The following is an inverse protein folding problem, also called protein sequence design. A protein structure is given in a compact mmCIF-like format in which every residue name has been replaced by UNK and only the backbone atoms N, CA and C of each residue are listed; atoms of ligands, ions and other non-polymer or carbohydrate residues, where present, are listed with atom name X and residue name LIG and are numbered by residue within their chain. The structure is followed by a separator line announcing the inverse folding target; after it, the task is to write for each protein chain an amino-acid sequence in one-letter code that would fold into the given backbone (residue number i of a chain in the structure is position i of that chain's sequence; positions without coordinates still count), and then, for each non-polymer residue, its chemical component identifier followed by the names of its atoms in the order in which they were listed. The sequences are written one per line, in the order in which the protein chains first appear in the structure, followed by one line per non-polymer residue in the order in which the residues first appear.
data_IF_555489497539
#
_entry.id   IF_555489497539
#
_cell.length_a   1.000
_cell.length_b   1.000
_cell.length_c   1.000
_cell.angle_alpha   90.00
_cell.angle_beta   90.00
_cell.angle_gamma   90.00
#
_symmetry.space_group_name_H-M   'P 1'
#
loop_
_entity.id
_entity.type
_entity.pdbx_description
1 polymer ?
#
# COMPACT_ATOMS: atom_id res chain seq x y z
N UNK A 1 16.93 -7.50 -19.69
CA UNK A 1 16.14 -6.77 -18.58
C UNK A 1 15.76 -5.07 -18.91
N UNK A 2 14.37 -4.67 -18.60
CA UNK A 2 13.94 -3.57 -18.99
C UNK A 2 14.15 -2.50 -17.85
N UNK A 3 14.40 -1.36 -17.77
CA UNK A 3 14.30 -0.48 -16.60
C UNK A 3 12.91 0.31 -16.79
N UNK A 4 11.98 0.42 -16.08
CA UNK A 4 10.86 1.29 -15.50
C UNK A 4 11.06 2.19 -14.53
N UNK A 5 10.12 3.29 -14.84
CA UNK A 5 9.42 3.78 -13.20
C UNK A 5 8.18 3.27 -12.68
N UNK A 6 8.20 3.04 -11.68
CA UNK A 6 6.86 2.38 -10.82
C UNK A 6 5.68 2.91 -11.22
N UNK A 7 5.40 4.17 -11.41
CA UNK A 7 4.44 5.01 -12.25
C UNK A 7 3.61 4.56 -13.65
N UNK A 8 4.91 4.04 -14.28
CA UNK A 8 4.45 3.59 -15.51
C UNK A 8 3.84 1.96 -15.51
N UNK A 9 4.12 1.53 -14.90
CA UNK A 9 3.86 -0.29 -15.01
C UNK A 9 2.71 -0.55 -13.35
N UNK A 10 2.85 0.50 -12.65
CA UNK A 10 1.74 0.37 -11.86
C UNK A 10 0.87 1.48 -11.61
N UNK A 11 -0.08 0.83 -11.15
CA UNK A 11 -1.51 2.37 -10.49
C UNK A 11 -0.38 2.43 -9.38
N UNK A 12 -0.53 3.47 -8.80
CA UNK A 12 -0.31 3.53 -7.36
C UNK A 12 -1.51 4.39 -6.37
N UNK A 13 -1.90 3.76 -5.43
CA UNK A 13 -3.43 3.69 -5.17
C UNK A 13 -3.42 3.81 -3.32
N UNK A 14 -4.03 4.83 -2.95
CA UNK A 14 -3.65 5.25 -1.42
C UNK A 14 -4.84 4.62 -1.06
N UNK A 15 -5.21 4.92 0.64
CA UNK A 15 -6.32 4.81 1.56
C UNK A 15 -6.94 6.31 1.86
N UNK A 16 -7.81 6.28 2.74
CA UNK A 16 -8.42 7.10 3.90
C UNK A 16 -9.13 6.30 5.29
N UNK A 17 -9.16 7.18 5.95
CA UNK A 17 -9.39 7.15 7.81
C UNK A 17 -11.46 7.48 7.50
N UNK A 18 -12.17 6.59 7.30
CA UNK A 18 -13.59 6.66 7.53
C UNK A 18 -13.68 7.66 9.11
N UNK A 19 -14.96 8.50 9.35
CA UNK A 19 -14.85 9.50 10.82
C UNK A 19 -15.13 8.35 11.62
N UNK A 20 -14.14 8.44 12.82
CA UNK A 20 -14.30 7.67 13.93
C UNK A 20 -14.71 7.78 14.96
N UNK A 21 -15.48 8.91 14.62
CA UNK A 21 -17.08 9.09 15.29
C UNK A 21 -18.33 8.99 15.02
N UNK A 22 -18.40 7.99 14.07
CA UNK A 22 -19.41 7.44 13.12
C UNK A 22 -19.73 5.73 13.59
N UNK A 23 -20.07 5.44 14.66
CA UNK A 23 -20.42 4.31 14.76
C UNK A 23 -20.29 2.78 13.61
N UNK A 24 -21.71 3.58 12.82
CA UNK A 24 -22.09 2.73 11.44
C UNK A 24 -20.96 2.42 10.57
N UNK A 25 -20.05 3.26 10.53
CA UNK A 25 -18.72 2.79 9.98
C UNK A 25 -18.01 1.46 10.48
N UNK A 26 -18.10 1.18 11.51
CA UNK A 26 -16.72 0.33 12.25
C UNK A 26 -17.61 -1.15 12.06
N UNK A 27 -16.54 -1.78 12.31
CA UNK A 27 -16.79 -3.54 13.13
C UNK A 27 -17.72 -4.01 12.12
N UNK A 28 -17.42 -4.10 10.94
CA UNK A 28 -18.31 -4.87 9.74
C UNK A 28 -17.25 -5.95 9.10
N UNK A 29 -17.58 -6.28 8.41
CA UNK A 29 -16.66 -7.35 7.14
C UNK A 29 -15.32 -6.95 6.79
N UNK A 30 -15.67 -5.72 6.20
CA UNK A 30 -14.74 -5.54 5.07
C UNK A 30 -12.81 -5.21 5.85
N UNK A 31 -12.05 -5.92 5.25
CA UNK A 31 -10.52 -5.48 5.50
C UNK A 31 -10.39 -4.00 5.54
N UNK A 32 -9.42 -3.24 6.60
CA UNK A 32 -9.16 -2.06 6.22
C UNK A 32 -7.64 -1.83 7.80
N UNK A 33 -6.64 -1.72 6.62
CA UNK A 33 -5.69 -2.37 6.87
C UNK A 33 -4.86 -0.64 7.75
N UNK A 34 -4.13 -0.84 8.76
CA UNK A 34 -2.84 0.56 8.96
C UNK A 34 -1.50 -0.03 8.95
N UNK A 35 -0.39 1.15 8.61
CA UNK A 35 0.40 0.61 8.48
C UNK A 35 1.41 0.04 9.50
N UNK A 36 0.51 0.16 11.13
CA UNK A 36 0.89 -0.23 12.37
C UNK A 36 1.23 -2.10 11.88
N UNK A 37 0.14 -2.57 11.26
CA UNK A 37 0.24 -3.84 11.20
C UNK A 37 0.99 -4.55 10.23
N UNK A 38 1.98 -4.50 9.84
CA UNK A 38 3.08 -4.81 8.82
C UNK A 38 4.25 -4.59 9.61
N UNK A 39 4.84 -5.48 9.17
CA UNK A 39 6.27 -5.94 10.35
C UNK A 39 7.36 -6.16 8.75
N UNK A 40 9.14 -6.57 9.48
CA UNK A 40 9.77 -7.09 8.44
C UNK A 40 9.71 -8.46 8.03
N UNK A 41 8.24 -9.28 8.92
CA UNK A 41 7.79 -10.77 8.31
C UNK A 41 6.88 -10.50 7.58
N UNK A 42 6.38 -9.76 7.51
CA UNK A 42 4.74 -9.64 6.39
C UNK A 42 4.97 -10.00 4.63
N UNK A 43 3.95 -10.46 4.51
CA UNK A 43 4.45 -10.75 3.00
C UNK A 43 2.99 -11.01 2.35
N UNK A 44 2.06 -12.57 2.82
CA UNK A 44 0.99 -12.54 2.25
C UNK A 44 -0.22 -11.85 3.30
N UNK A 45 -1.37 -10.87 3.10
CA UNK A 45 -1.93 -10.06 4.23
C UNK A 45 -3.20 -10.52 3.70
N UNK A 46 -4.04 -11.38 4.51
CA UNK A 46 -5.70 -11.34 4.62
C UNK A 46 -6.49 -11.00 5.68
N UNK A 47 -6.22 -9.91 6.50
CA UNK A 47 -7.08 -10.17 7.77
C UNK A 47 -6.33 -8.55 8.24
N UNK A 48 -7.59 -7.96 9.05
CA UNK A 48 -6.54 -6.88 9.53
C UNK A 48 -7.64 -6.08 10.85
N UNK A 49 -7.03 -5.71 11.65
CA UNK A 49 -7.53 -5.66 13.28
C UNK A 49 -8.74 -4.89 13.18
N UNK A 50 -8.68 -3.59 12.05
CA UNK A 50 -10.43 -3.22 12.36
C UNK A 50 -10.65 -3.46 11.04
N UNK A 51 -12.05 -3.97 11.38
CA UNK A 51 -13.18 -3.88 9.84
C UNK A 51 -13.89 -2.73 9.82
N UNK A 52 -14.39 -2.30 8.57
CA UNK A 52 -15.56 -1.15 8.15
C UNK A 52 -16.64 -1.59 7.33
N UNK A 53 -17.37 -0.88 7.34
CA UNK A 53 -18.90 -1.24 6.48
C UNK A 53 -18.70 -0.94 5.18
N UNK A 54 -19.72 -1.33 4.43
CA UNK A 54 -20.31 -0.81 3.10
C UNK A 54 -20.68 0.45 3.44
N UNK A 55 -21.21 0.88 4.64
CA UNK A 55 -21.91 2.38 4.52
C UNK A 55 -20.06 2.97 3.97
N UNK A 56 -19.31 2.73 4.63
CA UNK A 56 -18.28 3.66 5.37
C UNK A 56 -17.43 3.82 3.66
N UNK A 57 -17.10 2.59 2.56
CA UNK A 57 -17.05 2.52 1.19
C UNK A 57 -17.35 3.91 0.75
N UNK A 58 -19.13 3.40 0.48
CA UNK A 58 -19.98 4.52 0.22
C UNK A 58 -19.92 5.96 0.10
N UNK A 59 -19.42 6.36 1.53
CA UNK A 59 -19.78 7.47 2.04
C UNK A 59 -17.86 8.03 2.10
N UNK A 60 -17.04 7.53 2.22
CA UNK A 60 -15.77 7.99 1.83
C UNK A 60 -15.52 8.08 0.71
N UNK A 61 -15.55 6.78 -0.50
CA UNK A 61 -15.07 6.60 -1.61
C UNK A 61 -14.00 6.61 -1.77
N UNK A 62 -13.85 5.36 -0.94
CA UNK A 62 -12.29 4.67 -0.67
C UNK A 62 -12.22 3.91 -2.25
N UNK A 63 -11.27 3.58 -2.26
CA UNK A 63 -10.77 2.70 -3.72
C UNK A 63 -10.29 1.46 -3.29
N UNK A 64 -10.67 0.47 -3.78
CA UNK A 64 -10.77 -0.64 -3.28
C UNK A 64 -9.41 -1.10 -3.97
N UNK A 65 -8.55 -2.28 -3.02
CA UNK A 65 -7.39 -2.65 -3.71
C UNK A 65 -7.63 -4.36 -4.36
N UNK A 66 -7.41 -4.59 -5.33
CA UNK A 66 -7.63 -5.80 -5.40
C UNK A 66 -6.53 -7.14 -4.83
N UNK A 67 -7.01 -8.25 -4.96
CA UNK A 67 -5.92 -9.57 -4.33
C UNK A 67 -4.85 -9.11 -5.70
N UNK A 68 -3.95 -9.55 -4.33
CA UNK A 68 -2.24 -9.61 -5.12
C UNK A 68 -1.90 -7.73 -5.34
N UNK A 69 -2.50 -6.99 -4.85
CA UNK A 69 -1.76 -5.57 -4.81
C UNK A 69 -0.50 -5.43 -3.52
N UNK A 70 0.55 -5.04 -4.14
CA UNK A 70 1.65 -4.73 -3.40
C UNK A 70 1.67 -3.40 -2.08
N UNK A 71 1.28 -3.78 -1.11
CA UNK A 71 1.05 -2.59 0.14
C UNK A 71 2.45 -2.39 0.70
N UNK A 72 2.47 -0.97 0.39
CA UNK A 72 3.51 0.13 0.91
C UNK A 72 3.18 1.17 1.91
N UNK A 73 3.70 0.95 3.06
CA UNK A 73 3.61 1.93 4.26
C UNK A 73 4.33 2.87 3.45
N UNK A 74 4.00 3.96 3.77
CA UNK A 74 4.14 5.70 3.16
C UNK A 74 4.45 6.51 4.20
N UNK A 75 3.68 5.92 5.40
CA UNK A 75 3.95 6.51 6.91
C UNK A 75 4.75 5.85 7.80
N UNK A 76 5.38 6.20 8.50
CA UNK A 76 5.82 5.44 10.02
C UNK A 76 5.16 4.06 10.32
N UNK A 77 5.46 2.90 10.38
CA UNK A 77 6.91 2.80 9.84
C UNK A 77 6.74 2.35 8.21
N UNK A 78 7.99 3.63 7.59
CA UNK A 78 7.95 3.24 6.06
C UNK A 78 8.65 2.37 5.81
N UNK A 79 8.17 2.18 4.71
CA UNK A 79 8.87 1.11 3.88
C UNK A 79 8.38 -0.36 3.94
N UNK A 80 7.56 -0.59 5.30
CA UNK A 80 7.10 -1.82 5.60
C UNK A 80 6.46 -2.03 4.13
N UNK A 81 6.46 -3.77 3.78
CA UNK A 81 6.01 -4.10 2.48
C UNK A 81 4.87 -5.08 2.79
N UNK A 82 4.01 -5.70 1.89
CA UNK A 82 3.36 -7.18 2.00
C UNK A 82 2.00 -7.07 0.67
N UNK A 83 1.77 -8.28 0.45
CA UNK A 83 1.36 -8.63 -0.73
C UNK A 83 -0.30 -8.59 0.02
N UNK A 84 -1.91 -8.13 -0.73
CA UNK A 84 -2.31 -7.90 -0.14
C UNK A 84 -3.28 -9.40 -0.72
N UNK A 85 -3.74 -10.39 0.16
CA UNK A 85 -4.45 -12.01 -0.24
C UNK A 85 -5.57 -11.76 0.07
N UNK A 86 -6.45 -10.85 0.22
CA UNK A 86 -7.58 -10.51 -0.20
C UNK A 86 -8.22 -9.26 -0.69
N UNK A 87 -9.11 -8.74 -1.18
CA UNK A 87 -9.48 -7.42 -1.56
C UNK A 87 -10.00 -6.94 -0.24
N UNK A 88 -9.12 -5.68 -0.06
CA UNK A 88 -9.23 -4.94 1.24
C UNK A 88 -8.90 -3.19 0.83
N UNK A 89 -9.41 -2.65 2.08
CA UNK A 89 -8.73 -1.20 2.17
C UNK A 89 -8.03 -0.96 3.07
N UNK A 90 -7.48 0.27 3.14
CA UNK A 90 -6.28 1.20 3.99
C UNK A 90 -6.62 2.50 4.59
N UNK A 91 -5.51 2.94 4.92
CA UNK A 91 -5.40 4.14 5.85
C UNK A 91 -4.92 5.02 4.76
N UNK A 92 -4.76 6.49 5.10
CA UNK A 92 -3.92 7.48 3.86
C UNK A 92 -2.45 6.84 4.48
N UNK A 93 -1.76 6.25 5.04
CA UNK A 93 -0.69 5.69 5.35
C UNK A 93 0.05 4.89 4.17
N UNK A 94 -0.40 4.65 2.96
CA UNK A 94 0.04 3.11 2.60
C UNK A 94 0.11 4.22 1.18
N UNK A 95 1.21 3.70 -0.14
CA UNK A 95 0.88 3.91 -1.14
C UNK A 95 1.23 2.81 -1.93
N UNK A 96 -0.01 2.14 -2.24
CA UNK A 96 0.12 0.84 -2.37
C UNK A 96 0.18 0.54 -4.18
N UNK A 97 0.72 -0.75 -4.91
CA UNK A 97 1.00 -0.39 -6.01
C UNK A 97 -0.10 -1.91 -6.76
N UNK A 98 -0.96 -1.48 -7.55
CA UNK A 98 -1.48 -2.69 -8.39
C UNK A 98 -0.64 -2.81 -9.28
N UNK A 99 0.14 -3.88 -9.44
CA UNK A 99 0.89 -4.29 -10.92
C UNK A 99 0.15 -4.19 -12.47
N UNK A 100 1.02 -3.74 -13.01
CA UNK A 100 0.11 -4.28 -14.47
C UNK A 100 0.92 -5.90 -15.40
N UNK A 101 0.78 -6.25 -16.04
CA UNK A 101 1.39 -7.41 -16.53
C UNK A 101 2.73 -6.95 -16.78
N UNK A 102 3.46 -5.88 -16.91
CA UNK A 102 4.92 -5.82 -17.04
C UNK A 102 6.00 -5.60 -16.02
N UNK A 103 4.71 -5.97 -15.14
CA UNK A 103 5.52 -6.22 -13.69
C UNK A 103 5.06 -7.46 -12.30
N UNK A 104 5.71 -9.18 -12.19
CA UNK A 104 5.25 -9.82 -11.43
C UNK A 104 5.24 -8.89 -9.84
N UNK A 105 4.22 -9.03 -9.53
CA UNK A 105 3.67 -8.34 -7.95
C UNK A 105 4.73 -9.03 -6.55
N UNK A 106 5.29 -10.45 -7.16
CA UNK A 106 6.10 -10.58 -6.01
C UNK A 106 7.72 -10.41 -6.24
N UNK A 107 8.14 -10.24 -7.63
CA UNK A 107 9.13 -9.45 -7.70
C UNK A 107 9.09 -8.19 -7.06
N UNK A 108 8.44 -7.30 -7.51
CA UNK A 108 8.21 -5.79 -6.83
C UNK A 108 7.89 -6.04 -5.36
N UNK A 109 7.43 -7.08 -4.56
CA UNK A 109 7.78 -7.18 -3.09
C UNK A 109 9.42 -7.36 -2.72
N UNK A 110 10.03 -7.87 -3.03
CA UNK A 110 11.31 -8.44 -3.12
C UNK A 110 11.90 -7.35 -2.88
N UNK A 111 11.91 -6.50 -4.44
CA UNK A 111 12.74 -5.18 -4.31
C UNK A 111 12.24 -4.23 -3.81
N UNK A 112 11.08 -4.08 -3.32
CA UNK A 112 10.86 -3.17 -2.46
C UNK A 112 11.38 -3.02 -0.65
N UNK A 113 11.37 -4.48 -0.44
CA UNK A 113 11.53 -4.92 0.84
C UNK A 113 12.99 -5.13 1.05
N UNK A 114 14.34 -5.20 0.08
CA UNK A 114 15.58 -5.09 0.02
C UNK A 114 16.01 -3.99 -0.06
N UNK A 115 15.41 -2.58 -0.08
CA UNK A 115 15.15 -1.31 -0.18
C UNK A 115 14.80 -0.71 0.84
N UNK A 116 14.38 -1.23 1.92
CA UNK A 116 13.81 -0.15 2.90
C UNK A 116 14.92 0.82 3.36
N UNK A 117 15.85 0.87 3.42
CA UNK A 117 16.55 1.64 4.02
C UNK A 117 16.41 3.27 2.47
N UNK A 118 16.54 3.03 1.64
CA UNK A 118 16.58 3.91 0.72
C UNK A 118 15.22 4.33 0.30
N UNK A 119 13.68 3.36 1.12
CA UNK A 119 12.33 4.23 0.84
C UNK A 119 11.99 4.63 1.87
N UNK A 120 13.11 4.53 3.09
CA UNK A 120 13.46 5.56 4.44
C UNK A 120 13.97 7.12 4.18
N UNK A 121 15.09 6.84 3.04
CA UNK A 121 15.29 8.16 2.88
C UNK A 121 14.71 9.03 1.90
N UNK A 122 13.58 8.69 1.04
CA UNK A 122 12.60 9.05 0.39
C UNK A 122 11.40 9.80 1.01
N UNK A 123 11.47 9.86 2.38
CA UNK A 123 10.29 10.26 3.26
C UNK A 123 10.69 11.67 3.55
N UNK A 124 9.73 12.72 3.24
CA UNK A 124 9.70 14.21 3.42
C UNK A 124 8.85 14.33 4.39
N UNK A 125 9.10 15.87 5.37
CA UNK A 125 8.36 16.15 6.43
C UNK A 125 9.51 16.47 7.82
N UNK A 126 8.73 17.97 8.16
CA UNK A 126 9.51 18.27 9.88
C UNK A 126 8.99 17.50 10.59
N UNK A 127 7.41 16.85 10.82
CA UNK A 127 7.43 16.14 12.20
C UNK A 127 7.04 14.90 11.82
N UNK A 128 6.20 14.52 10.58
CA UNK A 128 6.08 13.36 10.17
C UNK A 128 6.06 13.26 8.76
N UNK A 129 7.08 12.28 8.53
CA UNK A 129 7.48 11.96 7.06
C UNK A 129 6.69 10.83 6.64
N UNK A 130 6.46 11.25 5.24
CA UNK A 130 5.49 10.34 4.28
C UNK A 130 6.71 10.06 3.07
N UNK A 131 6.32 9.21 2.57
CA UNK A 131 7.35 9.44 0.78
C UNK A 131 5.40 9.41 0.13
N UNK A 132 5.24 10.54 -1.10
CA UNK A 132 4.13 11.11 -1.61
C UNK A 132 4.39 10.04 -2.79
N UNK A 133 3.02 9.96 -3.43
CA UNK A 133 2.73 9.31 -4.64
C UNK A 133 3.53 9.90 -6.20
N UNK A 134 4.20 10.94 -5.98
CA UNK A 134 4.43 11.27 -7.19
C UNK A 134 6.42 10.87 -6.76
N UNK A 135 6.89 10.66 -6.13
CA UNK A 135 7.95 10.58 -5.35
C UNK A 135 7.92 8.64 -5.40
N UNK A 136 6.83 7.74 -4.89
CA UNK A 136 6.86 6.70 -5.90
C UNK A 136 6.99 6.42 -7.03
N UNK A 137 6.49 6.69 -7.78
CA UNK A 137 6.11 6.82 -9.24
C UNK A 137 7.52 7.40 -9.98
N UNK A 138 8.23 7.74 -9.15
CA UNK A 138 9.74 7.94 -10.22
C UNK A 138 10.76 7.25 -10.14
N UNK A 139 10.30 6.12 -8.65
CA UNK A 139 11.00 4.95 -8.17
C UNK A 139 11.36 4.38 -9.88
N UNK A 140 12.46 3.84 -9.90
CA UNK A 140 13.52 3.30 -10.67
C UNK A 140 13.62 1.55 -10.33
N UNK A 141 12.94 0.59 -11.34
CA UNK A 141 13.19 -0.33 -11.40
C UNK A 141 13.65 -1.21 -12.56
N UNK A 142 14.50 -2.36 -12.02
CA UNK A 142 15.06 -3.43 -13.60
C UNK A 142 14.50 -4.63 -13.49
N UNK A 143 13.41 -4.78 -14.56
CA UNK A 143 12.58 -5.74 -14.80
C UNK A 143 13.27 -6.77 -15.42
N UNK A 144 13.32 -8.22 -15.41
CA UNK A 144 13.83 -8.86 -16.43
C UNK A 144 12.72 -9.73 -16.92
N UNK A 145 13.26 -9.60 -18.13
CA UNK A 145 12.61 -10.69 -18.86
C UNK A 145 12.15 -11.96 -18.76
N UNK A 146 10.60 -12.06 -19.01
CA UNK A 146 10.33 -13.26 -18.95
C UNK A 146 10.02 -14.93 -20.05
#
# INVERSE_FOLDING_TARGET
MAKYKLGDICEIVSGCTPKTGIDEYWNGDIKWITPAELSDESYVISDSVRKITDLAVKKTGMTSLPVGTVLLSSRAPIGKVAIAGCEMYCNQGFKNLICSDNINNRYLYWFLKGNTAFLNSLGRGATFKEISKSIVSEIEINVPDI
#
